data_IF_489805695491
#
_entry.id   IF_489805695491
#
_cell.length_a   1.000
_cell.length_b   1.000
_cell.length_c   1.000
_cell.angle_alpha   90.00
_cell.angle_beta   90.00
_cell.angle_gamma   90.00
#
_symmetry.space_group_name_H-M   'P 1'
#
loop_
_entity.id
_entity.type
_entity.pdbx_description
1 polymer ?
#
# COMPACT_ATOMS: atom_id res chain seq x y z
N UNK A 1 -5.11 13.93 3.35
CA UNK A 1 -5.00 12.77 2.60
C UNK A 1 -4.36 12.95 1.14
N UNK A 2 -5.47 13.39 -0.23
CA UNK A 2 -4.94 13.38 -1.22
C UNK A 2 -5.66 14.75 -1.85
N UNK A 3 -5.38 15.29 -2.47
CA UNK A 3 -6.32 16.45 -3.06
C UNK A 3 -6.78 15.70 -4.61
N UNK A 4 -5.75 15.21 -5.18
CA UNK A 4 -6.59 14.47 -6.50
C UNK A 4 -6.07 13.03 -6.29
N UNK A 5 -7.40 12.16 -7.38
CA UNK A 5 -6.67 10.91 -7.62
C UNK A 5 -7.17 10.43 -8.74
N UNK A 6 -6.33 10.01 -9.49
CA UNK A 6 -6.68 9.52 -11.16
C UNK A 6 -6.66 8.09 -11.59
N UNK A 7 -7.69 7.47 -11.30
CA UNK A 7 -8.23 5.94 -11.69
C UNK A 7 -8.39 5.70 -13.08
N UNK A 8 -7.30 4.80 -13.56
CA UNK A 8 -7.45 4.10 -14.73
C UNK A 8 -8.82 3.25 -14.90
N UNK A 9 -9.06 2.60 -16.25
CA UNK A 9 -9.79 1.21 -16.26
C UNK A 9 -9.23 0.32 -15.07
N UNK A 10 -10.30 -0.70 -14.67
CA UNK A 10 -9.82 -1.60 -13.33
C UNK A 10 -8.74 -2.50 -13.54
N UNK A 11 -7.83 -2.28 -12.89
CA UNK A 11 -6.25 -3.06 -12.76
C UNK A 11 -5.47 -2.43 -14.04
N UNK A 12 -5.85 -1.37 -14.44
CA UNK A 12 -5.22 -0.55 -15.37
C UNK A 12 -4.09 0.49 -15.06
N UNK A 13 -3.07 1.33 -15.71
CA UNK A 13 -2.90 2.36 -15.10
C UNK A 13 -3.41 3.05 -16.04
N UNK A 14 -3.92 4.39 -15.43
CA UNK A 14 -3.95 5.70 -15.73
C UNK A 14 -3.08 6.25 -17.11
N UNK A 15 -4.15 6.71 -18.17
CA UNK A 15 -2.77 7.66 -18.98
C UNK A 15 -2.21 8.65 -18.83
N UNK A 16 -1.19 9.46 -19.53
CA UNK A 16 -0.64 10.74 -19.00
C UNK A 16 -1.81 11.66 -19.51
N UNK A 17 -2.82 11.59 -20.21
CA UNK A 17 -3.93 13.29 -20.53
C UNK A 17 -5.11 12.78 -19.41
N UNK A 18 -5.08 11.63 -18.56
CA UNK A 18 -5.88 11.38 -17.57
C UNK A 18 -5.13 12.35 -16.04
N UNK A 19 -3.57 12.07 -16.25
CA UNK A 19 -2.72 12.29 -14.64
C UNK A 19 -2.56 14.12 -15.12
N UNK A 20 -2.34 14.29 -16.30
CA UNK A 20 -2.28 15.99 -16.48
C UNK A 20 -2.97 17.01 -15.84
N UNK A 21 -4.34 16.91 -16.54
CA UNK A 21 -5.16 17.53 -15.58
C UNK A 21 -5.03 17.32 -14.62
N UNK A 22 -5.13 16.23 -13.72
CA UNK A 22 -5.52 16.45 -12.00
C UNK A 22 -4.25 16.80 -11.60
N UNK A 23 -3.05 16.77 -11.53
CA UNK A 23 -2.13 17.40 -11.41
C UNK A 23 -2.13 18.48 -11.27
N UNK A 24 -2.60 19.49 -12.89
CA UNK A 24 -2.54 21.12 -12.68
C UNK A 24 -3.73 21.63 -11.82
N UNK A 25 -4.76 20.88 -11.97
CA UNK A 25 -5.92 20.75 -10.80
C UNK A 25 -5.39 20.63 -9.54
N UNK A 26 -4.85 20.07 -8.66
CA UNK A 26 -4.48 20.01 -7.59
C UNK A 26 -3.05 20.90 -7.39
N UNK A 27 -2.30 21.47 -8.29
CA UNK A 27 -1.14 22.60 -7.84
C UNK A 27 -1.80 24.01 -7.70
N UNK A 28 -1.57 24.55 -6.52
CA UNK A 28 -1.74 25.67 -5.84
C UNK A 28 -0.48 26.76 -5.72
N UNK A 29 0.57 26.69 -6.72
CA UNK A 29 1.58 27.26 -6.69
C UNK A 29 3.13 26.47 -6.22
N UNK A 30 2.70 25.87 -5.26
CA UNK A 30 3.35 25.15 -4.19
C UNK A 30 4.74 24.03 -5.23
N UNK A 31 3.66 23.46 -5.99
CA UNK A 31 3.97 22.07 -6.97
C UNK A 31 3.42 20.94 -6.55
N UNK A 32 3.50 19.73 -6.97
CA UNK A 32 2.68 18.75 -6.47
C UNK A 32 3.72 17.06 -6.51
N UNK A 33 3.20 16.80 -5.28
CA UNK A 33 4.08 15.29 -5.42
C UNK A 33 2.60 14.14 -5.52
N UNK A 34 3.23 13.04 -6.75
CA UNK A 34 2.66 12.01 -7.58
C UNK A 34 3.02 11.17 -6.38
N UNK A 35 1.84 10.63 -5.78
CA UNK A 35 2.75 9.01 -5.08
C UNK A 35 2.27 8.33 -6.00
N UNK A 36 2.78 7.19 -6.34
CA UNK A 36 3.12 6.19 -7.94
C UNK A 36 3.51 5.18 -7.14
N UNK A 37 2.32 3.66 -6.92
CA UNK A 37 2.78 2.66 -7.08
C UNK A 37 3.81 1.91 -7.93
N UNK A 38 4.67 1.16 -7.60
CA UNK A 38 5.72 0.93 -8.44
C UNK A 38 4.85 -0.25 -9.63
N UNK A 39 4.70 -0.02 -10.70
CA UNK A 39 4.07 -0.81 -11.79
C UNK A 39 4.65 -0.23 -13.12
N UNK A 40 5.13 -0.93 -14.11
CA UNK A 40 5.99 -0.56 -15.49
C UNK A 40 4.93 0.92 -16.12
N UNK A 41 3.62 0.56 -16.16
CA UNK A 41 2.87 1.14 -16.88
C UNK A 41 2.19 2.36 -16.21
N UNK A 42 2.22 2.62 -14.57
CA UNK A 42 2.03 3.84 -14.08
C UNK A 42 3.58 4.43 -13.73
N UNK A 43 4.45 4.12 -13.55
CA UNK A 43 5.73 4.55 -13.34
C UNK A 43 5.95 5.57 -15.09
N UNK A 44 5.51 4.80 -15.78
CA UNK A 44 6.05 5.30 -17.37
C UNK A 44 4.65 6.49 -17.43
N UNK A 45 3.73 5.74 -17.45
CA UNK A 45 2.72 7.15 -17.60
C UNK A 45 2.69 8.61 -16.14
N UNK A 46 3.23 8.74 -15.27
CA UNK A 46 3.20 9.41 -14.19
C UNK A 46 4.28 10.25 -14.52
N UNK A 47 5.46 9.91 -15.06
CA UNK A 47 7.00 10.58 -15.67
C UNK A 47 6.76 11.52 -16.57
N UNK A 48 5.78 10.45 -17.69
CA UNK A 48 5.38 11.41 -18.78
C UNK A 48 4.56 12.39 -18.76
N UNK A 49 3.74 12.11 -17.19
CA UNK A 49 2.68 13.62 -16.65
C UNK A 49 3.98 14.25 -16.26
N UNK A 50 4.77 14.10 -15.76
CA UNK A 50 5.36 15.01 -14.84
C UNK A 50 6.16 15.83 -15.96
N UNK A 51 6.80 15.74 -16.78
CA UNK A 51 7.51 16.34 -17.25
C UNK A 51 6.55 17.19 -18.27
N UNK A 52 5.24 17.20 -18.81
CA UNK A 52 4.08 17.58 -19.31
C UNK A 52 3.74 19.01 -18.33
N UNK A 53 3.65 18.51 -16.83
CA UNK A 53 3.47 19.69 -16.45
C UNK A 53 4.83 20.61 -15.97
N UNK A 54 5.91 19.80 -16.01
CA UNK A 54 6.94 20.92 -15.96
C UNK A 54 7.27 21.93 -17.05
N UNK A 55 6.57 21.53 -18.20
CA UNK A 55 6.25 22.26 -19.50
C UNK A 55 5.29 23.41 -19.00
N UNK A 56 4.41 23.11 -18.52
CA UNK A 56 3.50 23.85 -18.58
C UNK A 56 3.81 24.92 -17.02
N UNK A 57 4.84 24.32 -16.30
CA UNK A 57 5.36 25.38 -14.89
C UNK A 57 5.09 25.21 -13.93
N UNK A 58 4.58 23.72 -13.69
CA UNK A 58 4.40 23.21 -12.46
C UNK A 58 5.26 22.41 -11.72
N UNK A 59 6.50 22.62 -10.60
CA UNK A 59 7.18 21.38 -10.30
C UNK A 59 6.30 20.01 -10.03
N UNK A 60 7.03 19.04 -10.11
CA UNK A 60 6.26 18.10 -9.53
C UNK A 60 7.39 17.12 -8.94
N UNK A 61 7.32 15.96 -7.83
CA UNK A 61 8.11 15.08 -7.32
C UNK A 61 6.96 13.83 -6.81
N UNK A 62 8.01 12.35 -7.04
CA UNK A 62 7.23 11.40 -7.56
C UNK A 62 7.84 10.66 -6.15
N UNK A 63 7.06 10.38 -5.30
CA UNK A 63 7.36 8.84 -4.51
C UNK A 63 7.07 7.86 -5.26
N UNK A 64 8.03 6.82 -5.68
CA UNK A 64 7.40 5.75 -6.04
C UNK A 64 7.75 4.78 -4.64
N UNK A 65 6.24 3.93 -4.42
CA UNK A 65 5.46 2.85 -3.38
C UNK A 65 6.19 1.93 -4.10
N UNK A 66 6.89 0.88 -3.06
CA UNK A 66 7.64 -0.57 -3.48
C UNK A 66 7.96 -1.37 -2.19
N UNK A 67 6.62 -1.19 -1.49
CA UNK A 67 6.19 -2.02 -0.28
C UNK A 67 6.26 -3.33 -0.24
N UNK A 68 6.21 -3.70 -0.87
CA UNK A 68 5.89 -5.32 -1.43
C UNK A 68 7.15 -6.65 -1.08
N UNK A 69 6.99 -7.06 -0.08
CA UNK A 69 8.09 -8.13 -0.33
C UNK A 69 8.26 -9.67 -0.85
N UNK A 70 7.23 -10.00 -1.46
CA UNK A 70 6.84 -11.05 -2.22
C UNK A 70 8.06 -11.43 -2.88
N UNK A 71 8.04 -10.19 -3.92
CA UNK A 71 8.63 -10.33 -5.34
C UNK A 71 9.64 -9.26 -5.57
N UNK A 72 10.93 -9.15 -5.88
CA UNK A 72 12.16 -8.10 -6.08
C UNK A 72 11.60 -7.98 -7.49
N UNK A 73 11.23 -8.79 -8.52
CA UNK A 73 10.95 -8.49 -10.06
C UNK A 73 10.46 -8.92 -10.22
N UNK A 74 9.09 -8.67 -11.31
CA UNK A 74 8.33 -9.70 -12.02
C UNK A 74 8.36 -9.03 -13.50
N UNK A 75 7.10 -9.33 -14.54
CA UNK A 75 6.85 -9.45 -15.62
C UNK A 75 6.01 -7.98 -15.77
N UNK A 76 6.00 -7.40 -14.63
CA UNK A 76 5.57 -5.86 -14.76
C UNK A 76 5.71 -4.88 -13.71
N UNK A 77 6.82 -5.02 -12.84
CA UNK A 77 7.39 -4.09 -11.89
C UNK A 77 9.19 -4.64 -12.72
N UNK A 78 9.93 -3.33 -12.76
CA UNK A 78 11.42 -3.39 -12.01
C UNK A 78 11.47 -3.43 -10.74
N UNK A 79 11.95 -4.17 -9.87
CA UNK A 79 12.01 -3.87 -8.25
C UNK A 79 10.73 -4.40 -7.43
N UNK A 80 10.83 -3.89 -6.34
CA UNK A 80 9.55 -4.42 -5.90
C UNK A 80 7.95 -3.88 -5.96
N UNK A 81 7.00 -4.62 -6.11
CA UNK A 81 5.55 -3.55 -6.47
C UNK A 81 5.24 -2.82 -5.11
N UNK A 82 4.41 -2.04 -5.25
CA UNK A 82 3.44 -0.80 -4.14
C UNK A 82 2.32 -1.56 -4.30
N UNK A 83 1.88 -1.93 -2.76
CA UNK A 83 0.54 -2.33 -2.40
C UNK A 83 0.25 -1.76 -0.84
N UNK A 84 0.12 -2.81 -0.28
CA UNK A 84 -0.65 -1.52 0.94
C UNK A 84 0.18 -0.58 1.76
N UNK A 85 1.44 -0.78 1.79
CA UNK A 85 1.98 0.83 2.09
C UNK A 85 1.90 2.11 1.25
N UNK A 86 1.26 1.62 0.30
CA UNK A 86 0.68 3.54 -0.31
C UNK A 86 -0.14 3.98 0.29
N UNK A 87 -1.37 3.77 1.09
CA UNK A 87 -2.39 4.23 1.96
C UNK A 87 -1.39 4.77 3.03
N UNK A 88 -0.47 4.45 3.87
CA UNK A 88 0.45 5.13 4.65
C UNK A 88 1.14 6.39 4.28
N UNK A 89 1.73 6.02 2.55
CA UNK A 89 2.52 7.03 2.28
C UNK A 89 1.69 8.12 1.95
N UNK A 90 0.30 7.92 1.43
CA UNK A 90 -0.51 8.83 0.99
C UNK A 90 -1.18 9.47 2.28
N UNK A 91 -1.59 8.83 3.86
CA UNK A 91 -2.07 9.33 4.73
C UNK A 91 -1.03 10.41 5.31
N UNK A 92 0.36 10.04 5.37
CA UNK A 92 1.76 10.63 6.19
C UNK A 92 1.84 11.79 5.36
N UNK A 93 2.07 11.90 3.69
CA UNK A 93 3.18 12.84 3.13
C UNK A 93 1.58 13.71 2.88
N UNK A 94 0.14 13.15 3.34
CA UNK A 94 -0.43 14.03 3.02
C UNK A 94 -1.05 15.00 3.89
N UNK A 95 -0.66 14.82 5.56
CA UNK A 95 -0.56 15.15 6.58
C UNK A 95 0.92 16.37 6.36
N UNK A 96 1.75 16.05 6.24
CA UNK A 96 2.78 17.31 6.04
C UNK A 96 2.49 17.92 5.01
N UNK A 97 1.90 17.86 4.14
CA UNK A 97 1.48 18.94 3.25
C UNK A 97 0.30 20.03 4.06
N UNK A 98 -0.96 19.30 4.69
CA UNK A 98 -1.65 20.17 5.55
C UNK A 98 -0.87 20.85 6.54
N UNK A 99 0.11 20.16 7.20
CA UNK A 99 0.85 21.04 7.94
C UNK A 99 1.79 22.23 7.39
N UNK A 100 1.61 22.46 6.11
CA UNK A 100 2.11 23.46 5.23
C UNK A 100 3.75 23.66 4.95
N UNK A 101 4.32 22.14 4.51
CA UNK A 101 5.82 21.82 4.47
C UNK A 101 5.74 21.78 3.34
N UNK A 102 6.78 22.29 2.64
CA UNK A 102 7.45 22.66 1.36
C UNK A 102 7.50 21.53 0.41
N UNK A 103 6.86 21.25 -1.06
CA UNK A 103 7.07 20.01 -2.09
C UNK A 103 8.30 18.83 -1.80
N UNK A 104 9.51 19.06 -1.62
CA UNK A 104 10.70 18.99 -1.33
C UNK A 104 10.86 17.81 0.31
N UNK A 105 10.29 18.56 1.00
CA UNK A 105 9.74 18.33 2.59
C UNK A 105 8.95 17.13 2.24
N UNK A 106 7.63 17.39 1.62
CA UNK A 106 6.53 16.38 1.44
C UNK A 106 7.00 14.98 1.00
N UNK A 107 7.63 15.44 0.02
CA UNK A 107 8.05 13.98 -0.78
C UNK A 107 9.01 13.40 -0.14
N UNK A 108 10.10 13.87 0.77
CA UNK A 108 10.89 13.10 1.68
C UNK A 108 9.80 12.39 2.86
N UNK A 109 9.22 13.14 3.62
CA UNK A 109 8.03 11.81 4.46
C UNK A 109 7.70 11.16 3.32
N UNK A 110 7.02 11.30 2.76
CA UNK A 110 6.83 9.91 1.51
C UNK A 110 7.58 8.92 0.97
N UNK A 111 9.50 9.48 0.84
CA UNK A 111 10.21 8.39 0.86
C UNK A 111 10.52 7.83 2.15
N UNK A 112 10.43 8.41 3.33
CA UNK A 112 10.96 8.01 4.55
C UNK A 112 9.57 6.65 4.52
N UNK A 113 8.51 7.03 4.54
CA UNK A 113 7.59 6.05 4.53
C UNK A 113 7.80 4.73 4.29
N UNK A 114 8.33 5.29 2.53
CA UNK A 114 8.51 4.21 1.49
C UNK A 114 9.74 3.34 2.02
N UNK A 115 10.41 3.89 2.60
CA UNK A 115 11.72 3.20 2.69
C UNK A 115 11.59 2.00 4.40
N UNK A 116 10.34 2.78 5.29
CA UNK A 116 9.96 1.91 6.27
C UNK A 116 8.99 1.42 6.74
N UNK A 117 7.90 1.27 5.54
CA UNK A 117 7.36 -0.09 5.45
C UNK A 117 7.57 -1.24 4.45
N UNK A 118 6.42 -2.33 4.99
CA UNK A 118 7.19 -3.59 4.31
C UNK A 118 5.70 -4.38 4.40
N UNK A 119 4.99 -4.86 3.16
CA UNK A 119 4.01 -5.60 3.33
C UNK A 119 4.15 -6.73 1.71
N UNK A 120 3.49 -7.84 2.80
CA UNK A 120 2.85 -8.96 1.87
C UNK A 120 1.80 -9.39 2.35
N UNK A 121 0.98 -9.94 1.20
CA UNK A 121 -0.39 -10.88 0.70
C UNK A 121 -0.47 -11.76 0.57
N UNK A 122 -1.76 -12.34 0.76
CA UNK A 122 -2.38 -14.19 0.43
C UNK A 122 -3.35 -14.11 0.30
N UNK A 123 -3.90 -14.75 -0.87
CA UNK A 123 -5.23 -14.92 -1.90
C UNK A 123 -5.50 -16.17 -1.74
N UNK A 124 -7.00 -16.47 -0.72
CA UNK A 124 -7.45 -17.51 -0.64
C UNK A 124 -8.03 -18.05 -2.08
N UNK A 125 -8.64 -16.91 -3.22
CA UNK A 125 -9.65 -17.19 -3.54
C UNK A 125 -9.13 -16.02 -5.06
N UNK A 126 -9.28 -16.44 -6.31
CA UNK A 126 -9.01 -15.91 -7.12
C UNK A 126 -10.09 -14.31 -7.19
N UNK A 127 -10.21 -12.98 -7.64
CA UNK A 127 -10.97 -12.33 -8.26
C UNK A 127 -11.41 -12.14 -9.57
N UNK A 128 -12.75 -11.92 -9.75
CA UNK A 128 -13.00 -11.81 -11.23
C UNK A 128 -13.38 -10.35 -12.03
N UNK A 129 -12.17 -10.37 -13.09
CA UNK A 129 -12.21 -8.61 -13.33
C UNK A 129 -13.43 -8.55 -14.26
N UNK A 130 -13.90 -7.09 -14.13
CA UNK A 130 -15.11 -7.30 -15.03
C UNK A 130 -14.87 -7.38 -16.50
N UNK A 131 -14.20 -7.04 -17.04
CA UNK A 131 -14.07 -7.23 -18.70
C UNK A 131 -13.50 -8.93 -18.96
N UNK A 132 -12.99 -9.21 -18.55
CA UNK A 132 -12.85 -10.52 -18.56
C UNK A 132 -14.10 -11.86 -17.77
N UNK A 133 -14.87 -11.42 -17.34
CA UNK A 133 -16.06 -12.30 -16.85
C UNK A 133 -15.19 -14.03 -16.54
N UNK A 134 -14.15 -13.97 -16.35
CA UNK A 134 -13.48 -15.05 -15.42
C UNK A 134 -12.15 -14.88 -14.34
N UNK A 135 -12.20 -15.57 -13.43
CA UNK A 135 -10.77 -15.77 -12.32
C UNK A 135 -10.00 -14.89 -13.12
N UNK A 136 -9.10 -14.30 -12.35
CA UNK A 136 -7.85 -13.51 -12.66
C UNK A 136 -6.65 -14.85 -13.01
N UNK A 137 -6.86 -16.11 -11.70
CA UNK A 137 -6.00 -17.16 -12.05
C UNK A 137 -6.66 -18.63 -11.51
N UNK A 138 -6.46 -19.90 -11.64
CA UNK A 138 -6.86 -21.09 -10.67
C UNK A 138 -6.40 -20.95 -9.26
N UNK A 139 -7.08 -21.23 -8.91
CA UNK A 139 -6.61 -21.86 -7.26
C UNK A 139 -7.78 -22.84 -6.73
N UNK A 140 -7.17 -23.93 -5.97
CA UNK A 140 -7.89 -24.99 -5.66
C UNK A 140 -8.31 -24.86 -4.38
N UNK A 141 -9.89 -25.28 -3.71
CA UNK A 141 -10.31 -24.96 -2.48
C UNK A 141 -9.34 -25.05 -1.50
N UNK A 142 -8.66 -26.05 -1.45
CA UNK A 142 -7.54 -26.30 -0.32
C UNK A 142 -6.13 -25.65 -0.45
N UNK A 143 -5.88 -24.95 -1.85
CA UNK A 143 -4.60 -23.74 -1.59
C UNK A 143 -5.06 -22.60 -0.82
N UNK A 144 -3.94 -22.18 -0.85
CA UNK A 144 -3.56 -20.22 -0.68
C UNK A 144 -2.13 -19.94 -1.77
N UNK A 145 -2.42 -18.74 -2.28
CA UNK A 145 -1.38 -18.47 -2.90
C UNK A 145 -0.70 -17.02 -2.14
N UNK A 146 0.00 -17.14 -1.67
CA UNK A 146 1.52 -16.41 -0.22
C UNK A 146 2.20 -15.32 -1.57
N UNK A 147 2.37 -14.25 -1.49
CA UNK A 147 2.85 -13.07 -1.77
C UNK A 147 1.75 -12.48 -3.15
N UNK A 148 0.89 -12.88 -3.30
CA UNK A 148 -0.32 -12.23 -4.14
C UNK A 148 -0.24 -10.79 -4.16
N UNK A 149 -0.04 -10.04 -5.47
CA UNK A 149 -0.45 -8.71 -5.76
C UNK A 149 -2.31 -8.16 -5.71
N UNK A 150 -1.84 -6.93 -5.60
CA UNK A 150 -3.33 -6.21 -5.55
C UNK A 150 -4.11 -6.28 -6.74
N UNK A 151 -3.71 -7.00 -8.21
CA UNK A 151 -4.26 -7.29 -8.92
C UNK A 151 -4.61 -8.47 -9.61
N UNK A 152 -3.87 -9.59 -9.06
CA UNK A 152 -3.75 -10.57 -8.90
C UNK A 152 -2.61 -11.38 -9.58
N UNK A 153 -1.79 -10.85 -9.34
CA UNK A 153 -0.39 -11.49 -10.33
C UNK A 153 0.64 -12.06 -9.01
N UNK A 154 0.67 -13.24 -9.89
CA UNK A 154 1.21 -14.36 -9.21
C UNK A 154 2.15 -13.86 -7.85
N UNK A 155 2.13 -14.58 -6.71
CA UNK A 155 3.19 -14.63 -5.60
C UNK A 155 4.20 -15.22 -5.78
N UNK A 156 4.42 -15.74 -4.41
CA UNK A 156 6.01 -16.25 -4.74
C UNK A 156 5.52 -17.87 -4.61
N UNK A 157 4.42 -18.76 -4.00
CA UNK A 157 4.33 -20.30 -4.02
C UNK A 157 2.73 -20.41 -3.06
N UNK A 158 2.24 -21.62 -4.10
CA UNK A 158 0.87 -22.21 -3.36
C UNK A 158 1.10 -22.71 -2.65
N UNK A 159 0.42 -23.16 -1.20
CA UNK A 159 0.69 -24.13 -0.36
C UNK A 159 -0.72 -24.58 -0.16
N UNK A 160 -0.64 -25.84 0.75
CA UNK A 160 -2.29 -26.05 1.44
C UNK A 160 -3.06 -25.03 2.32
N UNK A 161 -4.20 -24.88 2.42
CA UNK A 161 -4.86 -24.18 3.63
C UNK A 161 -3.98 -24.47 4.48
N UNK A 162 -3.81 -22.96 5.51
CA UNK A 162 -3.26 -23.07 6.83
C UNK A 162 -4.54 -22.45 7.93
N UNK A 163 -4.55 -22.35 9.18
CA UNK A 163 -5.15 -21.65 9.93
C UNK A 163 -4.57 -20.78 9.93
N UNK A 164 -5.14 -19.87 10.45
CA UNK A 164 -5.25 -18.10 10.68
C UNK A 164 -3.81 -17.87 11.19
N UNK A 165 -3.29 -18.20 12.24
CA UNK A 165 -1.84 -18.12 12.79
C UNK A 165 -0.87 -18.56 12.19
N UNK A 166 -1.13 -19.88 11.13
CA UNK A 166 0.36 -20.26 10.58
C UNK A 166 0.23 -19.35 9.03
N UNK A 167 -1.04 -18.63 8.56
CA UNK A 167 -0.93 -17.44 7.40
C UNK A 167 -0.28 -16.77 8.19
N UNK A 168 -0.64 -15.94 9.13
CA UNK A 168 -0.28 -14.53 9.66
C UNK A 168 1.00 -14.86 9.74
N UNK A 169 1.77 -15.98 10.46
CA UNK A 169 3.34 -15.92 10.65
C UNK A 169 4.07 -16.02 8.84
N UNK A 170 3.41 -16.24 7.97
CA UNK A 170 3.93 -16.73 7.00
C UNK A 170 4.03 -15.27 6.37
N UNK A 171 3.01 -14.40 6.74
CA UNK A 171 3.41 -12.91 5.60
C UNK A 171 4.14 -12.40 6.92
N UNK A 172 4.14 -12.55 7.75
CA UNK A 172 5.04 -10.97 8.74
C UNK A 172 6.18 -11.85 8.72
N UNK A 173 6.99 -12.58 9.12
CA UNK A 173 8.30 -13.37 9.05
C UNK A 173 8.74 -12.79 7.97
N UNK A 174 8.83 -12.78 6.11
CA UNK A 174 9.35 -12.09 5.23
C UNK A 174 9.42 -10.57 5.48
N UNK A 175 8.33 -9.65 6.24
CA UNK A 175 8.03 -8.41 6.36
C UNK A 175 8.95 -7.97 7.62
N UNK A 176 8.76 -8.47 8.52
CA UNK A 176 10.07 -8.15 9.83
C UNK A 176 11.34 -8.49 9.56
N UNK A 177 11.54 -9.89 8.83
CA UNK A 177 13.11 -9.86 8.40
C UNK A 177 13.64 -8.92 7.53
N UNK A 178 12.96 -8.47 6.61
CA UNK A 178 13.11 -7.22 5.61
C UNK A 178 13.22 -5.46 6.39
N UNK A 179 12.60 -5.58 7.11
CA UNK A 179 12.75 -4.44 8.36
C UNK A 179 13.61 -4.61 9.27
N UNK A 180 14.06 -5.53 9.52
CA UNK A 180 15.11 -5.51 10.87
C UNK A 180 14.21 -5.01 11.69
N UNK A 181 13.01 -5.77 12.26
CA UNK A 181 12.21 -5.08 13.28
C UNK A 181 12.66 -5.88 14.83
N UNK A 182 13.21 -5.06 15.34
CA UNK A 182 13.84 -5.56 16.62
C UNK A 182 13.13 -5.36 18.14
N UNK A 183 13.59 -5.80 19.23
CA UNK A 183 13.37 -4.72 20.61
C UNK A 183 13.38 -3.69 21.11
N UNK A 184 11.98 -3.08 21.14
CA UNK A 184 11.81 -1.42 21.42
C UNK A 184 11.71 -0.66 19.94
N UNK A 185 11.46 -1.45 19.21
CA UNK A 185 11.18 -0.68 17.62
C UNK A 185 9.11 -0.34 18.08
N UNK A 186 8.36 0.83 17.89
CA UNK A 186 7.24 1.21 17.33
C UNK A 186 6.86 1.27 16.16
N UNK A 187 5.95 0.02 16.19
CA UNK A 187 5.25 0.31 14.78
C UNK A 187 3.68 0.22 14.54
N UNK A 188 3.62 0.60 13.46
CA UNK A 188 1.99 1.08 12.86
C UNK A 188 1.80 -0.18 12.27
N UNK A 189 0.62 -1.61 12.78
CA UNK A 189 0.24 -2.28 11.96
C UNK A 189 -0.82 -2.10 11.27
N UNK A 190 -0.87 -2.55 9.96
CA UNK A 190 -2.06 -2.43 9.12
C UNK A 190 -2.14 -3.52 8.06
N UNK A 191 -3.83 -4.25 9.06
CA UNK A 191 -4.19 -5.41 8.37
C UNK A 191 -5.03 -5.02 7.32
N UNK A 192 -4.86 -5.13 6.07
CA UNK A 192 -5.81 -5.10 4.50
C UNK A 192 -6.70 -5.94 4.60
N UNK A 193 -8.02 -5.84 4.12
CA UNK A 193 -8.73 -7.00 3.30
C UNK A 193 -8.58 -6.39 2.19
N UNK A 194 -8.24 -8.28 0.95
CA UNK A 194 -8.40 -7.98 0.12
C UNK A 194 -9.92 -7.61 -0.64
N UNK A 195 -10.83 -7.28 -0.39
CA UNK A 195 -12.21 -7.38 -0.63
C UNK A 195 -13.07 -8.13 -0.12
N UNK A 196 -13.12 -9.30 -0.30
CA UNK A 196 -13.87 -10.45 0.14
C UNK A 196 -13.49 -11.29 1.43
N UNK A 197 -12.77 -10.59 2.42
CA UNK A 197 -12.63 -11.25 3.60
C UNK A 197 -12.93 -10.66 4.89
N UNK A 198 -14.46 -10.71 5.77
CA UNK A 198 -15.17 -10.21 6.93
C UNK A 198 -14.30 -9.22 7.71
N UNK A 199 -14.49 -8.31 8.15
CA UNK A 199 -13.51 -7.43 8.89
C UNK A 199 -13.47 -8.54 10.37
N UNK A 200 -14.23 -9.22 10.78
CA UNK A 200 -13.72 -10.23 11.78
C UNK A 200 -12.89 -11.09 12.03
N UNK A 201 -12.33 -11.25 10.63
CA UNK A 201 -11.56 -12.37 10.20
C UNK A 201 -10.08 -11.89 10.13
N UNK A 202 -9.87 -10.52 9.85
CA UNK A 202 -9.09 -9.31 9.58
C UNK A 202 -8.60 -9.17 11.24
N UNK A 203 -9.83 -8.99 11.84
CA UNK A 203 -8.94 -9.14 13.45
C UNK A 203 -8.80 -10.21 14.11
N UNK A 204 -8.82 -11.16 13.20
CA UNK A 204 -8.03 -12.47 13.92
C UNK A 204 -6.85 -12.51 13.69
N UNK A 205 -6.43 -12.42 12.56
CA UNK A 205 -5.15 -11.82 11.82
C UNK A 205 -4.31 -10.44 12.54
N UNK A 206 -4.79 -10.05 12.70
CA UNK A 206 -4.17 -8.37 13.59
C UNK A 206 -3.79 -8.81 15.06
N UNK A 207 -4.84 -9.85 15.48
CA UNK A 207 -4.79 -10.12 17.00
C UNK A 207 -3.17 -11.24 16.86
N UNK A 208 -3.26 -12.00 16.06
CA UNK A 208 -2.27 -13.36 15.89
C UNK A 208 -0.70 -12.10 15.32
N UNK A 209 -0.71 -11.31 14.42
CA UNK A 209 0.45 -10.21 14.19
C UNK A 209 1.09 -9.34 15.38
N UNK A 210 -0.19 -9.21 16.15
CA UNK A 210 0.31 -8.35 17.22
C UNK A 210 0.97 -9.33 18.56
N UNK A 211 0.74 -10.26 18.32
CA UNK A 211 1.25 -11.35 19.39
C UNK A 211 2.86 -11.22 19.21
N UNK A 212 2.81 -11.90 17.89
CA UNK A 212 4.11 -11.80 17.14
C UNK A 212 5.34 -10.81 17.04
N UNK A 213 4.58 -9.35 17.03
CA UNK A 213 5.23 -8.43 17.16
C UNK A 213 5.62 -8.08 18.85
N UNK A 214 4.61 -8.65 19.83
CA UNK A 214 5.20 -7.98 21.28
C UNK A 214 6.30 -9.37 21.58
N UNK A 215 5.89 -10.43 20.87
CA UNK A 215 7.12 -11.26 21.60
C UNK A 215 8.54 -11.16 20.60
N UNK A 216 8.78 -10.57 20.14
CA UNK A 216 9.73 -9.60 19.65
C UNK A 216 10.52 -8.67 19.91
N UNK A 217 9.23 -8.03 20.96
CA UNK A 217 9.46 -6.78 21.87
C UNK A 217 9.63 -5.65 20.92
N UNK A 218 8.79 -5.61 20.23
CA UNK A 218 7.99 -4.67 18.76
C UNK A 218 6.98 -4.15 19.89
N UNK A 219 6.72 -2.66 19.81
CA UNK A 219 5.37 -2.36 20.27
C UNK A 219 4.54 -1.51 18.80
N UNK A 220 3.42 -2.26 18.76
CA UNK A 220 2.44 -1.72 17.78
C UNK A 220 1.60 -0.46 18.93
N UNK A 221 2.11 0.67 18.19
CA UNK A 221 1.64 2.28 18.56
C UNK A 221 0.57 2.72 18.19
N UNK A 222 0.37 2.16 16.49
CA UNK A 222 -0.89 2.30 15.86
C UNK A 222 -1.23 1.26 15.10
N UNK A 223 -2.40 1.31 14.56
CA UNK A 223 -3.01 0.10 13.81
C UNK A 223 -4.26 0.50 12.89
N UNK A 224 -4.00 0.11 11.66
CA UNK A 224 -5.09 0.15 10.82
C UNK A 224 -5.66 -1.12 10.59
N UNK A 225 -7.48 -1.12 10.62
CA UNK A 225 -7.48 -2.77 10.24
C UNK A 225 -9.09 -2.35 9.25
N UNK A 226 -9.20 -3.43 8.32
CA UNK A 226 -10.24 -2.85 7.01
C UNK A 226 -9.81 -2.58 5.73
N UNK A 227 -10.84 -2.96 4.77
CA UNK A 227 -10.61 -2.89 2.90
C UNK A 227 -10.00 -1.44 3.06
N UNK A 228 -9.39 -0.83 2.30
CA UNK A 228 -8.56 -0.45 1.95
C UNK A 228 -7.57 -0.30 0.60
N UNK A 229 -6.81 -1.03 0.12
CA UNK A 229 -6.68 -1.28 -1.01
C UNK A 229 -6.76 -2.68 -1.43
N UNK A 230 -7.80 -2.99 -2.02
CA UNK A 230 -9.13 -4.18 -2.06
C UNK A 230 -8.63 -4.78 -3.77
N UNK A 231 -8.66 -5.73 -3.94
CA UNK A 231 -8.72 -6.79 -5.32
C UNK A 231 -9.84 -6.84 -5.68
N UNK A 232 -10.94 -6.37 -5.71
CA UNK A 232 -12.09 -6.61 -6.44
C UNK A 232 -13.07 -7.93 -4.86
N UNK A 233 -13.06 -8.71 -5.42
CA UNK A 233 -13.93 -9.98 -4.43
C UNK A 233 -13.04 -10.85 -3.83
N UNK A 234 -11.51 -10.48 -3.98
CA UNK A 234 -10.62 -11.24 -3.52
C UNK A 234 -10.81 -11.79 -2.07
N UNK A 235 -10.58 -13.29 -1.98
CA UNK A 235 -10.70 -13.57 0.06
C UNK A 235 -9.19 -13.36 -0.02
N UNK A 236 -9.26 -12.68 0.88
CA UNK A 236 -7.40 -12.92 1.63
C UNK A 236 -6.89 -11.17 2.16
N UNK A 237 -6.00 -11.53 2.69
CA UNK A 237 -5.59 -10.23 3.26
C UNK A 237 -4.16 -9.87 2.87
N UNK A 238 -3.49 -8.41 3.40
CA UNK A 238 -2.17 -8.74 3.66
C UNK A 238 -2.00 -7.72 5.13
N UNK A 239 -0.45 -7.90 5.27
CA UNK A 239 -0.11 -6.76 6.22
C UNK A 239 1.07 -5.97 5.77
N UNK A 240 0.98 -4.93 6.66
CA UNK A 240 1.68 -4.18 6.48
C UNK A 240 2.05 -3.60 7.53
N UNK A 241 3.69 -3.61 8.11
CA UNK A 241 4.05 -2.82 8.87
C UNK A 241 5.11 -1.49 8.69
N UNK A 242 5.12 -0.48 9.47
CA UNK A 242 5.82 0.53 8.98
C UNK A 242 6.31 0.88 10.49
N UNK A 243 8.16 0.73 10.83
CA UNK A 243 9.07 1.46 11.37
C UNK A 243 8.25 2.91 12.22
N UNK A 244 8.03 3.31 13.25
CA UNK A 244 7.67 4.41 13.48
C UNK A 244 8.70 5.39 14.53
N UNK A 245 8.53 6.72 13.68
CA UNK A 245 9.57 7.78 14.79
C UNK A 245 7.74 8.46 15.62
N UNK A 246 8.84 9.84 16.30
CA UNK A 246 7.51 10.72 16.44
C UNK A 246 7.13 11.43 15.61
N UNK A 247 7.87 11.76 14.61
CA UNK A 247 7.39 12.60 13.36
C UNK A 247 6.40 12.20 12.64
N UNK A 248 6.64 10.99 12.34
CA UNK A 248 5.76 9.99 11.34
C UNK A 248 4.64 9.59 12.02
N UNK A 249 4.88 9.40 13.23
CA UNK A 249 3.44 9.07 14.34
C UNK A 249 2.71 10.25 14.75
N UNK A 250 3.47 11.72 14.95
CA UNK A 250 2.25 12.65 14.86
C UNK A 250 1.83 13.15 13.43
N UNK A 251 2.34 12.84 12.74
CA UNK A 251 1.15 13.06 11.15
C UNK A 251 0.79 12.00 10.52
N UNK A 252 0.80 10.52 11.16
CA UNK A 252 -0.10 9.56 11.52
C UNK A 252 -1.39 10.30 11.76
N UNK A 253 -1.33 10.80 13.11
CA UNK A 253 -2.17 11.33 13.96
C UNK A 253 -2.81 11.89 13.84
N UNK A 254 -2.92 13.15 12.48
CA UNK A 254 -3.73 14.44 12.17
C UNK A 254 -4.73 13.88 11.35
N UNK A 255 -5.19 14.61 11.59
CA UNK A 255 -6.90 14.58 11.37
C UNK A 255 -7.30 14.33 10.24
N UNK A 256 -7.83 12.77 9.44
CA UNK A 256 -8.01 13.29 8.26
C UNK A 256 -9.77 12.28 8.25
N UNK A 257 -10.59 13.26 6.94
CA UNK A 257 -11.95 12.69 6.39
C UNK A 257 -12.09 12.42 4.95
N UNK A 258 -11.54 10.81 4.43
CA UNK A 258 -12.10 10.90 3.24
C UNK A 258 -13.46 10.19 3.40
N UNK A 259 -14.14 9.90 1.97
CA UNK A 259 -15.04 8.71 2.09
C UNK A 259 -14.64 7.56 2.59
N UNK A 260 -13.17 6.78 2.48
CA UNK A 260 -13.04 5.14 3.35
C UNK A 260 -12.22 5.59 4.42
N UNK A 261 -11.68 6.45 4.82
CA UNK A 261 -11.04 6.75 6.19
C UNK A 261 -11.26 7.78 6.72
N UNK A 262 -11.53 7.55 7.76
CA UNK A 262 -11.76 8.84 9.18
C UNK A 262 -10.74 8.75 10.18
N UNK A 263 -10.10 9.43 10.57
CA UNK A 263 -9.13 9.46 11.32
C UNK A 263 -9.16 10.88 12.53
N UNK A 264 -9.09 10.84 14.03
CA UNK A 264 -9.23 11.95 14.78
C UNK A 264 -10.19 13.25 14.34
N UNK A 265 -11.27 12.66 13.75
CA UNK A 265 -12.38 13.25 13.45
C UNK A 265 -13.80 12.90 13.74
#
# INVERSE_FOLDING_TARGET
MLDAAVPGAVFTSPTPDQILPATLAANSGAGVVHIVKNYTGDVLNFETAAELAEAEGVSVRTVLVNDDVAVEDSLYTAGRRGVGGTVLVEKIAGAAAERGDDLEAVAAVGERVNANVRTMGVALSACTVPHAGTPSFDLAEDEIEIGIGIHGEPGRHRIPMENADGITDRLLEPVLADLGITSGDRVLLFVNGMGGTPLSELYIVFRRAAQVLADRGATVERSLVGNYITALEMQGCSISVLRLDDELTELWDAPVHTAALRWGV
#
